data_IF_629800106250
#
_entry.id   IF_629800106250
#
_cell.length_a   1.000
_cell.length_b   1.000
_cell.length_c   1.000
_cell.angle_alpha   90.00
_cell.angle_beta   90.00
_cell.angle_gamma   90.00
#
_symmetry.space_group_name_H-M   'P 1'
#
loop_
_entity.id
_entity.type
_entity.pdbx_description
1 polymer ?
#
# COMPACT_ATOMS: atom_id res chain seq x y z
N UNK A 1 58.98 -38.00 -7.71
CA UNK A 1 59.23 -39.12 -6.40
C UNK A 1 58.64 -39.37 -5.66
N UNK A 2 57.76 -40.06 -5.68
CA UNK A 2 57.25 -40.89 -4.31
C UNK A 2 57.06 -40.47 -2.80
N UNK A 3 55.86 -40.66 -2.63
CA UNK A 3 55.58 -40.81 -1.32
C UNK A 3 54.50 -39.85 -0.77
N UNK A 4 53.16 -39.71 -1.48
CA UNK A 4 51.67 -39.21 -0.93
C UNK A 4 50.91 -39.80 -1.22
N UNK A 5 50.69 -41.39 -0.73
CA UNK A 5 49.33 -42.09 -1.13
C UNK A 5 49.62 -42.59 0.37
N UNK A 6 48.85 -42.94 1.50
CA UNK A 6 48.85 -43.76 2.30
C UNK A 6 48.25 -43.07 3.35
N UNK A 7 47.07 -42.36 3.63
CA UNK A 7 46.10 -41.80 4.77
C UNK A 7 44.55 -41.57 3.90
N UNK A 8 44.05 -41.99 3.24
CA UNK A 8 43.15 -41.97 3.09
C UNK A 8 41.58 -43.49 2.50
N UNK A 9 42.61 -44.56 3.88
CA UNK A 9 41.74 -45.52 3.43
C UNK A 9 41.73 -46.25 5.11
N UNK A 10 41.23 -45.16 6.16
CA UNK A 10 40.94 -45.17 7.53
C UNK A 10 39.78 -44.96 7.93
N UNK A 11 38.83 -44.02 7.54
CA UNK A 11 38.02 -43.65 7.94
C UNK A 11 36.71 -44.02 7.15
N UNK A 12 36.31 -45.26 6.68
CA UNK A 12 35.68 -45.30 6.00
C UNK A 12 34.77 -46.89 6.34
N UNK A 13 35.19 -46.93 7.82
CA UNK A 13 34.46 -48.15 8.72
C UNK A 13 33.46 -47.91 9.69
N UNK A 14 33.25 -46.54 10.27
CA UNK A 14 32.94 -46.56 11.95
C UNK A 14 31.53 -45.66 11.62
N UNK A 15 30.96 -45.65 10.71
CA UNK A 15 29.77 -44.66 10.80
C UNK A 15 28.26 -45.39 10.16
N UNK A 16 28.31 -46.82 10.23
CA UNK A 16 26.87 -47.49 10.11
C UNK A 16 25.92 -47.35 11.08
N UNK A 17 26.34 -47.90 12.43
CA UNK A 17 25.72 -48.19 13.78
C UNK A 17 24.66 -47.40 14.41
N UNK A 18 25.46 -45.69 14.24
CA UNK A 18 24.46 -44.96 15.35
C UNK A 18 23.75 -44.42 14.27
N UNK A 19 23.56 -44.16 13.32
CA UNK A 19 22.36 -43.38 12.46
C UNK A 19 21.74 -44.25 12.34
N UNK A 20 21.33 -45.97 12.17
CA UNK A 20 20.33 -46.72 12.12
C UNK A 20 19.09 -46.60 14.15
N UNK A 21 19.67 -46.21 14.96
CA UNK A 21 18.95 -46.11 16.15
C UNK A 21 18.44 -44.84 16.17
N UNK A 22 19.17 -44.33 15.88
CA UNK A 22 18.42 -42.59 16.06
C UNK A 22 17.29 -42.63 14.96
N UNK A 23 17.09 -43.12 13.98
CA UNK A 23 15.93 -43.61 12.54
C UNK A 23 15.15 -44.10 13.43
N UNK A 24 15.33 -45.48 14.16
CA UNK A 24 14.51 -45.96 14.64
C UNK A 24 14.21 -45.52 16.00
N UNK A 25 14.15 -45.18 16.84
CA UNK A 25 14.23 -43.93 17.56
C UNK A 25 12.73 -43.00 17.28
N UNK A 26 13.43 -41.63 16.05
CA UNK A 26 12.41 -41.04 15.43
C UNK A 26 11.40 -41.82 14.72
N UNK A 27 11.45 -43.16 14.43
CA UNK A 27 10.04 -43.98 14.05
C UNK A 27 9.36 -44.39 14.96
N UNK A 28 9.78 -44.29 15.94
CA UNK A 28 9.07 -44.63 17.41
C UNK A 28 8.39 -43.67 17.17
N UNK A 29 8.91 -42.55 17.86
CA UNK A 29 8.53 -41.17 18.53
C UNK A 29 7.21 -40.90 17.49
N UNK A 30 7.76 -40.76 16.13
CA UNK A 30 6.48 -40.42 14.94
C UNK A 30 5.26 -41.16 14.75
N UNK A 31 5.48 -42.81 15.45
CA UNK A 31 4.23 -43.26 15.59
C UNK A 31 3.56 -43.40 16.41
N UNK A 32 3.82 -43.12 18.16
CA UNK A 32 3.53 -42.45 19.20
C UNK A 32 2.81 -41.47 19.31
N UNK A 33 3.56 -40.10 18.35
CA UNK A 33 2.53 -39.13 17.82
C UNK A 33 1.59 -39.12 17.07
N UNK A 34 1.83 -40.06 15.91
CA UNK A 34 0.39 -40.18 15.32
C UNK A 34 -0.74 -40.85 16.09
N UNK A 35 -0.30 -42.04 16.67
CA UNK A 35 -1.36 -42.97 17.61
C UNK A 35 -1.66 -41.24 18.60
N UNK A 36 -1.08 -40.75 19.18
CA UNK A 36 -1.68 -39.46 19.77
C UNK A 36 -2.65 -38.46 19.24
N UNK A 37 -2.26 -38.69 18.06
CA UNK A 37 -3.31 -37.72 17.33
C UNK A 37 -4.60 -38.04 16.73
N UNK A 38 -4.56 -39.22 16.08
CA UNK A 38 -5.85 -40.02 16.23
C UNK A 38 -6.41 -40.55 17.11
N UNK A 39 -6.13 -40.92 18.52
CA UNK A 39 -7.02 -40.94 19.60
C UNK A 39 -7.60 -39.02 20.19
N UNK A 40 -7.12 -38.17 19.71
CA UNK A 40 -7.48 -36.54 20.24
C UNK A 40 -8.59 -36.76 18.98
N UNK A 41 -8.31 -36.59 17.30
CA UNK A 41 -9.50 -36.55 16.46
C UNK A 41 -10.44 -37.78 16.78
N UNK A 42 -10.51 -38.95 17.54
CA UNK A 42 -11.53 -39.66 17.76
C UNK A 42 -12.43 -39.57 19.01
N UNK A 43 -11.64 -38.61 20.02
CA UNK A 43 -12.15 -37.90 21.47
C UNK A 43 -12.96 -36.59 20.79
N UNK A 44 -12.09 -36.17 19.81
CA UNK A 44 -13.33 -34.60 19.54
C UNK A 44 -14.35 -35.11 18.38
N UNK A 45 -14.48 -36.10 17.60
CA UNK A 45 -15.58 -36.49 17.02
C UNK A 45 -16.41 -37.45 17.94
N UNK A 46 -16.38 -37.67 19.20
CA UNK A 46 -17.05 -38.22 19.71
C UNK A 46 -17.76 -37.28 20.59
N UNK A 47 -16.89 -35.87 20.66
CA UNK A 47 -17.61 -34.65 21.66
C UNK A 47 -18.62 -34.48 20.39
N UNK A 48 -18.26 -33.99 19.15
CA UNK A 48 -19.09 -33.47 18.14
C UNK A 48 -20.66 -34.07 18.21
N UNK A 49 -20.30 -35.91 17.79
CA UNK A 49 -21.40 -36.49 17.86
C UNK A 49 -22.41 -36.29 19.51
N UNK A 50 -22.22 -36.40 20.43
CA UNK A 50 -22.77 -35.85 21.89
C UNK A 50 -23.38 -34.48 21.52
N UNK A 51 -22.60 -33.29 21.01
CA UNK A 51 -23.19 -32.19 21.09
C UNK A 51 -24.32 -31.91 20.09
N UNK A 52 -24.42 -32.70 18.84
CA UNK A 52 -24.90 -33.38 18.17
C UNK A 52 -26.32 -33.68 18.62
N UNK A 53 -26.30 -34.88 18.78
CA UNK A 53 -27.16 -35.62 19.79
C UNK A 53 -28.34 -34.68 21.21
N UNK A 54 -27.85 -33.82 21.32
CA UNK A 54 -28.03 -33.18 22.65
C UNK A 54 -28.83 -31.87 22.04
N UNK A 55 -28.46 -31.30 21.04
CA UNK A 55 -28.99 -30.42 20.33
C UNK A 55 -30.30 -31.00 19.55
N UNK A 56 -30.67 -32.37 19.22
CA UNK A 56 -31.63 -32.41 18.44
C UNK A 56 -32.33 -33.21 19.75
N UNK A 57 -32.26 -33.58 20.75
CA UNK A 57 -33.45 -33.82 21.68
C UNK A 57 -33.57 -32.63 22.73
N UNK A 58 -32.68 -31.39 22.39
CA UNK A 58 -33.47 -30.34 22.93
C UNK A 58 -34.31 -29.94 22.07
N UNK A 59 -34.27 -29.83 20.76
CA UNK A 59 -35.08 -29.57 19.79
C UNK A 59 -36.68 -30.18 19.29
N UNK A 60 -36.38 -31.43 19.97
CA UNK A 60 -37.67 -32.46 20.41
C UNK A 60 -38.75 -31.82 21.26
N UNK A 61 -38.05 -31.39 22.39
CA UNK A 61 -38.83 -31.07 23.48
C UNK A 61 -39.79 -30.22 23.92
N UNK A 62 -39.04 -28.76 23.18
CA UNK A 62 -39.97 -27.70 22.85
C UNK A 62 -41.47 -27.44 21.73
N UNK A 63 -42.71 -27.84 22.77
CA UNK A 63 -43.46 -27.50 22.09
C UNK A 63 -43.90 -26.03 21.90
N UNK A 64 -44.53 -25.29 20.76
CA UNK A 64 -44.27 -24.41 20.50
C UNK A 64 -45.30 -23.60 21.32
N UNK A 65 -45.01 -22.41 22.30
CA UNK A 65 -45.37 -20.97 22.50
C UNK A 65 -45.16 -20.40 21.55
N UNK A 66 -46.09 -19.25 20.89
CA UNK A 66 -45.22 -18.57 20.47
C UNK A 66 -45.09 -17.11 21.27
N UNK A 67 -43.90 -17.60 21.60
CA UNK A 67 -43.32 -16.13 21.83
C UNK A 67 -42.58 -15.22 20.45
N UNK A 68 -42.81 -13.90 20.46
CA UNK A 68 -42.48 -13.00 19.84
C UNK A 68 -40.98 -13.25 19.36
N UNK A 69 -40.65 -13.13 18.19
CA UNK A 69 -39.51 -13.38 17.99
C UNK A 69 -38.19 -12.36 18.38
N UNK A 70 -37.58 -12.23 19.70
CA UNK A 70 -36.24 -11.48 20.10
C UNK A 70 -35.63 -11.15 18.87
N UNK A 71 -35.76 -10.01 18.35
CA UNK A 71 -34.51 -9.78 17.28
C UNK A 71 -33.38 -10.35 17.50
N UNK A 72 -32.59 -11.41 16.54
CA UNK A 72 -31.23 -11.81 17.12
C UNK A 72 -30.39 -11.03 16.99
N UNK A 73 -29.87 -10.87 18.52
CA UNK A 73 -28.72 -10.28 19.01
C UNK A 73 -27.21 -10.49 18.23
N UNK A 74 -27.23 -9.28 16.97
CA UNK A 74 -26.48 -9.21 16.21
C UNK A 74 -25.35 -8.95 16.79
N UNK A 75 -24.26 -9.54 17.45
CA UNK A 75 -23.08 -9.69 18.16
C UNK A 75 -22.06 -8.47 17.54
N UNK A 76 -22.13 -7.24 17.65
CA UNK A 76 -21.05 -6.50 16.98
C UNK A 76 -19.92 -7.21 17.50
N UNK A 77 -18.90 -8.28 16.55
CA UNK A 77 -17.52 -8.17 17.20
C UNK A 77 -16.87 -7.73 16.06
N UNK A 78 -16.28 -6.57 15.95
CA UNK A 78 -15.23 -6.03 15.07
C UNK A 78 -14.03 -7.31 15.51
N UNK A 79 -13.67 -7.32 13.90
CA UNK A 79 -11.72 -7.74 13.59
C UNK A 79 -11.23 -6.45 14.00
N UNK A 80 -10.13 -6.95 15.45
CA UNK A 80 -9.00 -6.28 15.46
C UNK A 80 -7.69 -6.21 15.23
N UNK A 81 -7.18 -5.56 14.24
CA UNK A 81 -5.86 -5.40 14.05
C UNK A 81 -4.49 -4.31 14.28
N UNK A 82 -3.64 -4.98 14.73
CA UNK A 82 -2.72 -3.87 14.88
C UNK A 82 -1.46 -4.41 14.26
N UNK A 83 -1.14 -3.06 12.84
CA UNK A 83 0.32 -3.38 12.41
C UNK A 83 1.23 -2.41 12.49
N UNK A 84 2.40 -3.12 13.46
CA UNK A 84 3.65 -2.48 14.16
C UNK A 84 4.13 -2.22 12.71
N UNK A 85 5.02 -0.83 12.58
CA UNK A 85 5.75 -0.88 11.75
C UNK A 85 7.20 -0.03 11.94
N UNK A 86 8.27 -0.46 12.43
CA UNK A 86 9.71 0.00 12.72
C UNK A 86 10.31 0.17 11.48
N UNK A 87 11.19 0.88 11.48
CA UNK A 87 12.08 1.14 10.60
C UNK A 87 13.26 1.60 11.09
N UNK A 88 14.01 1.36 10.40
CA UNK A 88 15.72 2.49 10.63
C UNK A 88 16.11 2.70 8.92
N UNK A 89 16.41 4.21 9.29
CA UNK A 89 17.07 4.79 7.95
C UNK A 89 18.26 5.76 7.95
N UNK A 90 19.41 4.91 7.09
CA UNK A 90 20.59 5.84 7.00
C UNK A 90 20.09 6.24 6.17
N UNK A 91 20.52 8.05 5.93
CA UNK A 91 20.32 8.99 5.01
C UNK A 91 21.21 10.04 5.06
N UNK A 92 21.73 10.19 3.87
CA UNK A 92 22.52 11.98 3.74
C UNK A 92 21.94 13.09 4.99
N UNK A 93 22.43 13.81 5.28
CA UNK A 93 22.33 15.03 5.80
C UNK A 93 21.79 16.25 4.93
N UNK A 94 20.39 16.16 4.48
CA UNK A 94 19.86 17.20 3.76
C UNK A 94 19.24 17.82 4.17
N UNK A 95 19.13 19.08 4.17
CA UNK A 95 18.26 19.89 5.19
C UNK A 95 17.14 19.91 4.68
N UNK A 96 17.20 20.49 3.46
CA UNK A 96 15.12 19.81 2.97
C UNK A 96 15.57 18.73 1.45
N UNK A 97 14.64 17.35 1.32
CA UNK A 97 14.37 16.71 0.44
C UNK A 97 13.50 16.62 -0.66
N UNK A 98 13.62 17.47 -1.55
CA UNK A 98 12.56 17.75 -2.53
C UNK A 98 12.66 16.78 -3.79
N UNK A 99 11.53 17.30 -4.54
CA UNK A 99 11.39 16.44 -6.05
C UNK A 99 11.84 17.22 -6.82
N UNK A 100 12.82 17.78 -7.41
CA UNK A 100 13.09 18.55 -7.99
C UNK A 100 11.73 18.81 -9.62
N UNK A 101 11.47 20.00 -10.00
CA UNK A 101 10.27 20.63 -10.82
C UNK A 101 8.78 19.96 -10.71
N UNK A 102 8.54 19.92 -9.33
CA UNK A 102 7.08 19.28 -8.98
C UNK A 102 7.35 20.10 -7.62
N UNK A 103 5.86 20.66 -7.36
CA UNK A 103 5.31 21.61 -6.43
C UNK A 103 5.03 20.49 -5.11
N UNK A 104 5.57 20.78 -4.26
CA UNK A 104 5.66 19.66 -3.08
C UNK A 104 4.18 19.85 -2.47
N UNK A 105 3.55 18.82 -1.62
CA UNK A 105 2.44 18.76 -1.04
C UNK A 105 2.73 19.45 0.58
N UNK A 106 2.07 20.83 0.55
CA UNK A 106 2.86 21.17 2.17
C UNK A 106 3.99 21.89 2.14
N UNK A 107 4.27 22.55 3.28
CA UNK A 107 5.44 22.91 3.92
C UNK A 107 6.64 22.07 3.75
N UNK A 108 7.93 22.46 3.54
CA UNK A 108 8.28 22.02 3.40
C UNK A 108 9.28 21.00 4.47
N UNK A 109 8.71 20.41 5.44
CA UNK A 109 9.23 19.15 6.00
C UNK A 109 8.98 17.94 5.29
N UNK A 110 10.59 18.09 4.46
CA UNK A 110 10.62 17.09 3.68
C UNK A 110 10.20 15.58 3.42
N UNK A 111 9.21 15.32 2.33
CA UNK A 111 8.68 14.18 2.06
C UNK A 111 9.79 12.79 1.89
N UNK A 112 10.64 12.74 3.04
CA UNK A 112 11.56 12.10 3.14
C UNK A 112 11.16 10.95 4.71
N UNK A 113 11.48 10.38 4.50
CA UNK A 113 12.13 9.24 6.26
C UNK A 113 12.61 9.82 6.77
N UNK A 114 11.82 10.01 8.22
CA UNK A 114 13.34 10.82 9.10
C UNK A 114 14.10 9.98 9.59
N UNK A 115 15.79 10.03 9.63
CA UNK A 115 17.05 9.38 9.97
C UNK A 115 16.96 8.84 11.07
N UNK A 116 17.23 7.74 11.38
CA UNK A 116 17.49 6.79 12.13
C UNK A 116 16.19 5.67 12.54
N UNK A 117 16.37 6.08 14.01
CA UNK A 117 14.99 4.75 14.00
C UNK A 117 13.65 5.60 13.93
N UNK A 118 12.35 5.32 13.61
CA UNK A 118 11.60 5.48 13.67
C UNK A 118 9.99 4.57 13.22
N UNK A 119 8.96 4.92 13.85
CA UNK A 119 7.65 3.86 14.13
C UNK A 119 6.63 4.03 13.56
N UNK A 120 6.82 5.03 12.61
CA UNK A 120 6.16 5.63 11.32
C UNK A 120 5.51 4.64 10.45
N UNK A 121 4.26 4.50 9.86
CA UNK A 121 3.30 3.51 9.26
C UNK A 121 2.54 2.42 10.60
N UNK A 122 2.84 2.57 11.81
CA UNK A 122 1.68 1.82 12.68
C UNK A 122 0.16 2.35 12.52
N UNK A 123 -0.17 1.16 11.82
CA UNK A 123 -2.01 1.12 12.08
C UNK A 123 -2.76 0.12 12.91
N UNK A 124 -3.74 0.82 13.63
CA UNK A 124 -4.54 0.35 13.72
C UNK A 124 -5.99 -0.22 13.17
N UNK A 125 -6.00 -0.99 12.68
CA UNK A 125 -7.41 -1.60 11.87
C UNK A 125 -8.61 -1.70 12.79
N UNK A 126 -9.97 -1.22 12.73
CA UNK A 126 -10.99 -2.02 12.93
C UNK A 126 -11.83 -2.07 11.91
N UNK A 127 -12.66 -3.49 11.51
CA UNK A 127 -13.54 -4.20 10.56
C UNK A 127 -14.49 -4.70 10.90
N UNK A 128 -15.90 -4.74 10.56
CA UNK A 128 -17.14 -5.09 10.62
C UNK A 128 -17.78 -5.23 9.76
N UNK A 129 -18.77 -6.27 9.68
CA UNK A 129 -20.37 -6.36 9.01
C UNK A 129 -20.87 -5.61 10.04
N UNK A 130 -21.51 -4.84 9.32
CA UNK A 130 -22.29 -3.84 10.37
C UNK A 130 -23.90 -4.76 10.58
N UNK A 131 -24.32 -5.28 9.27
CA UNK A 131 -25.41 -6.03 8.69
C UNK A 131 -25.27 -6.63 7.86
N UNK A 132 -26.66 -7.56 7.06
CA UNK A 132 -26.51 -7.89 5.78
C UNK A 132 -26.15 -7.38 4.87
N UNK A 133 -26.27 -5.76 4.96
CA UNK A 133 -26.46 -4.93 4.01
C UNK A 133 -25.11 -4.08 4.24
N UNK A 134 -24.59 -4.06 4.79
CA UNK A 134 -23.27 -2.97 4.72
C UNK A 134 -22.25 -3.15 5.41
N UNK A 135 -20.68 -3.06 5.43
CA UNK A 135 -19.81 -3.46 5.67
C UNK A 135 -18.60 -2.09 6.18
N UNK A 136 -18.22 -2.46 7.24
CA UNK A 136 -17.53 -1.04 7.95
C UNK A 136 -15.66 -1.49 7.61
N UNK A 137 -15.10 0.07 7.90
CA UNK A 137 -13.75 -0.34 8.45
C UNK A 137 -13.21 1.27 8.88
N UNK A 138 -12.58 1.42 9.17
CA UNK A 138 -11.55 2.66 10.15
C UNK A 138 -10.12 1.78 10.50
N UNK A 139 -9.10 2.78 10.12
CA UNK A 139 -8.02 2.49 9.93
C UNK A 139 -7.00 3.96 10.97
N UNK A 140 -6.77 3.97 11.87
CA UNK A 140 -6.41 4.61 12.42
C UNK A 140 -4.46 4.66 12.13
N UNK A 141 -3.68 5.73 11.55
CA UNK A 141 -1.99 5.85 11.70
C UNK A 141 -2.30 6.17 12.93
N UNK A 142 -0.69 5.87 13.82
CA UNK A 142 -0.47 5.99 14.88
C UNK A 142 1.03 6.80 14.51
N UNK A 143 1.07 8.46 14.71
CA UNK A 143 2.38 8.96 14.45
C UNK A 143 2.40 9.59 15.73
N UNK A 144 4.03 10.06 15.68
CA UNK A 144 4.84 9.88 17.16
C UNK A 144 3.98 10.78 17.88
N UNK A 145 3.54 11.79 17.41
CA UNK A 145 2.55 12.76 18.26
C UNK A 145 1.17 12.54 18.20
N UNK A 146 0.60 12.18 17.25
CA UNK A 146 -1.12 12.21 16.54
C UNK A 146 -1.46 10.74 16.44
N UNK A 147 -2.59 10.77 16.44
CA UNK A 147 -3.36 9.95 15.46
C UNK A 147 -3.97 10.33 14.56
N UNK A 148 -3.80 9.44 13.24
CA UNK A 148 -4.68 9.85 12.02
C UNK A 148 -5.21 9.23 11.56
N UNK A 149 -6.79 9.32 11.17
CA UNK A 149 -7.36 8.91 10.49
C UNK A 149 -7.30 8.47 8.71
N UNK A 150 -6.53 7.50 8.48
CA UNK A 150 -6.58 7.35 7.52
C UNK A 150 -7.74 6.90 6.17
N UNK A 151 -8.49 6.09 6.70
CA UNK A 151 -9.43 5.43 6.43
C UNK A 151 -10.68 5.59 7.49
N UNK A 152 -11.94 6.01 7.12
CA UNK A 152 -13.41 5.44 7.73
C UNK A 152 -14.33 5.42 6.98
N UNK A 153 -15.03 4.29 6.78
CA UNK A 153 -16.17 4.17 5.77
C UNK A 153 -16.83 2.97 6.12
N UNK A 154 -18.01 3.23 5.36
CA UNK A 154 -19.22 1.93 5.23
C UNK A 154 -19.30 2.07 3.62
N UNK A 155 -19.48 0.43 3.21
CA UNK A 155 -19.87 0.24 2.11
C UNK A 155 -20.86 -0.72 1.89
N UNK A 156 -21.60 -0.74 0.82
CA UNK A 156 -23.25 -1.58 0.62
C UNK A 156 -22.44 -3.19 0.68
N UNK A 157 -22.83 -3.96 0.67
CA UNK A 157 -22.43 -6.06 0.35
C UNK A 157 -24.08 -6.27 -0.43
N UNK A 158 -24.94 -5.65 -0.59
CA UNK A 158 -25.99 -6.26 -1.17
C UNK A 158 -26.84 -5.67 -1.94
N UNK A 159 -26.24 -4.83 -3.15
CA UNK A 159 -26.88 -4.08 -4.45
C UNK A 159 -27.06 -4.81 -5.07
N UNK A 160 -26.61 -5.79 -5.38
CA UNK A 160 -26.73 -7.15 -6.46
C UNK A 160 -26.02 -6.66 -7.69
N UNK A 161 -26.31 -7.42 -8.70
CA UNK A 161 -25.30 -7.14 -10.25
C UNK A 161 -23.90 -6.34 -9.87
N UNK A 162 -23.08 -7.17 -9.27
CA UNK A 162 -21.56 -6.31 -9.09
C UNK A 162 -21.59 -5.23 -8.39
N UNK A 163 -22.52 -4.26 -8.48
CA UNK A 163 -22.87 -2.56 -7.75
C UNK A 163 -22.53 -2.83 -5.99
N UNK A 164 -21.28 -1.58 -6.24
CA UNK A 164 -21.18 -1.36 -4.37
C UNK A 164 -21.03 0.41 -4.48
N UNK A 165 -21.67 0.37 -3.54
CA UNK A 165 -21.62 2.00 -2.96
C UNK A 165 -20.99 1.83 -1.77
N UNK A 166 -19.70 3.06 -1.71
CA UNK A 166 -18.50 2.91 0.07
C UNK A 166 -18.94 4.51 -0.22
N UNK A 167 -19.10 5.06 1.33
CA UNK A 167 -19.13 6.53 1.74
C UNK A 167 -18.35 6.54 2.69
N UNK A 168 -17.36 7.41 2.99
CA UNK A 168 -16.79 8.27 4.28
C UNK A 168 -15.30 8.55 3.52
N UNK A 169 -13.95 8.37 4.31
CA UNK A 169 -12.66 8.97 3.71
C UNK A 169 -12.31 7.31 3.60
N UNK A 170 -12.04 7.09 2.27
CA UNK A 170 -11.22 5.94 1.89
C UNK A 170 -9.78 6.09 0.56
N UNK A 171 -9.10 5.52 0.29
CA UNK A 171 -7.75 5.53 -0.40
C UNK A 171 -8.87 5.57 -1.77
N UNK A 172 -8.49 6.42 -3.07
CA UNK A 172 -9.20 6.02 -4.37
C UNK A 172 -8.74 4.80 -4.93
N UNK A 173 -9.75 4.32 -5.76
CA UNK A 173 -9.28 3.46 -6.77
C UNK A 173 -8.48 3.76 -7.79
N UNK A 174 -7.91 4.79 -7.94
CA UNK A 174 -6.94 5.22 -8.60
C UNK A 174 -5.68 3.97 -9.29
N UNK A 175 -5.22 3.69 -10.11
CA UNK A 175 -4.11 3.20 -10.34
C UNK A 175 -3.77 1.51 -9.44
N UNK A 176 -2.72 1.30 -9.07
CA UNK A 176 -1.92 0.10 -8.09
C UNK A 176 -1.92 0.07 -6.87
N UNK A 177 -0.70 0.95 -7.04
CA UNK A 177 -0.47 1.35 -5.58
C UNK A 177 -1.05 2.16 -4.59
N UNK A 178 -1.78 2.90 -4.97
CA UNK A 178 -2.90 3.85 -4.25
C UNK A 178 -3.99 3.25 -2.98
N UNK A 179 -4.28 1.84 -3.70
CA UNK A 179 -5.42 1.46 -2.14
C UNK A 179 -4.44 0.73 -1.48
N UNK A 180 -3.04 1.06 -1.51
CA UNK A 180 -2.25 -0.28 -0.38
C UNK A 180 -1.52 0.72 0.30
N UNK A 181 -1.88 0.37 1.54
CA UNK A 181 -1.04 0.96 2.90
C UNK A 181 0.03 0.81 2.79
N UNK A 182 1.01 1.64 3.85
CA UNK A 182 2.69 1.17 3.34
C UNK A 182 2.99 0.07 3.82
N UNK A 183 2.40 -0.84 4.97
CA UNK A 183 2.76 -1.79 5.32
C UNK A 183 2.97 -3.31 4.39
N UNK A 184 2.07 -3.34 3.33
CA UNK A 184 1.42 -3.80 1.77
C UNK A 184 2.69 -3.29 1.24
N UNK A 185 3.25 -2.46 0.62
CA UNK A 185 4.08 -2.34 -0.37
C UNK A 185 5.29 -2.73 -0.13
N UNK A 186 6.14 -3.07 -1.43
CA UNK A 186 6.94 -4.37 -1.54
C UNK A 186 7.78 -3.48 -1.47
N UNK A 187 8.27 -2.03 -1.66
CA UNK A 187 9.16 -1.49 -0.75
C UNK A 187 9.19 -0.57 0.48
N UNK A 188 10.46 -0.12 1.35
CA UNK A 188 10.22 0.63 2.53
C UNK A 188 9.56 1.68 2.35
N UNK A 189 9.66 1.93 0.47
CA UNK A 189 9.10 3.39 0.97
C UNK A 189 7.78 3.64 -0.91
N UNK A 190 7.61 4.60 -0.76
CA UNK A 190 6.15 5.21 -2.32
C UNK A 190 7.81 5.22 -3.24
N UNK A 191 6.95 4.89 -4.74
CA UNK A 191 7.72 5.51 -5.62
C UNK A 191 7.34 7.23 -5.92
N UNK A 192 8.23 7.08 -6.46
CA UNK A 192 8.50 8.67 -6.79
C UNK A 192 7.32 9.63 -7.46
N UNK A 193 6.47 8.86 -8.26
CA UNK A 193 5.59 9.22 -8.71
C UNK A 193 4.27 10.01 -7.31
N UNK A 194 4.04 8.75 -6.31
CA UNK A 194 3.13 8.84 -5.78
C UNK A 194 3.42 10.15 -4.77
N UNK A 195 4.73 10.04 -4.36
CA UNK A 195 5.32 11.13 -3.44
C UNK A 195 5.39 12.53 -4.23
N UNK A 196 5.34 12.77 -5.61
CA UNK A 196 5.39 13.63 -6.24
C UNK A 196 4.07 14.57 -6.70
N UNK A 197 2.96 13.32 -6.86
CA UNK A 197 1.82 13.70 -7.63
C UNK A 197 0.72 13.62 -6.82
N UNK A 198 0.73 12.93 -5.45
CA UNK A 198 0.19 12.60 -4.62
C UNK A 198 0.45 12.60 -2.75
N UNK A 199 1.68 13.02 -2.97
CA UNK A 199 1.93 13.22 -1.44
C UNK A 199 1.86 11.93 -0.49
N UNK A 200 2.12 11.18 -1.23
CA UNK A 200 2.56 9.72 -0.86
C UNK A 200 1.40 8.83 -1.34
N UNK A 201 0.31 8.70 -1.68
CA UNK A 201 -0.95 8.28 -1.51
C UNK A 201 -2.16 9.18 -1.49
N UNK A 202 -3.99 9.12 -2.57
CA UNK A 202 -4.52 9.97 -2.82
C UNK A 202 -5.53 9.40 -2.07
N UNK A 203 -6.12 9.94 -1.16
CA UNK A 203 -7.21 9.59 -0.41
C UNK A 203 -8.34 10.56 -0.46
N UNK A 204 -9.68 10.72 -0.35
CA UNK A 204 -10.49 11.56 0.10
C UNK A 204 -11.87 11.16 1.24
N UNK A 205 -12.68 12.34 1.67
CA UNK A 205 -14.05 12.48 1.96
C UNK A 205 -14.74 12.32 0.96
N UNK A 206 -15.65 11.08 0.80
CA UNK A 206 -16.60 11.48 -0.62
C UNK A 206 -17.30 10.07 -0.59
N UNK A 207 -18.19 9.89 -2.12
CA UNK A 207 -18.79 8.55 -2.07
C UNK A 207 -17.95 7.88 -3.44
N UNK A 208 -18.35 6.90 -3.45
CA UNK A 208 -17.26 5.86 -4.51
C UNK A 208 -18.81 4.91 -5.38
N UNK A 209 -19.10 5.01 -6.79
CA UNK A 209 -19.41 3.83 -7.13
C UNK A 209 -18.70 3.07 -7.94
N UNK A 210 -18.90 1.89 -7.74
CA UNK A 210 -18.13 0.98 -7.84
C UNK A 210 -18.97 -0.48 -9.03
N UNK A 211 -18.89 -1.03 -9.83
CA UNK A 211 -19.28 -1.95 -10.64
C UNK A 211 -18.43 -2.88 -11.32
N UNK A 212 -18.08 -4.10 -10.58
CA UNK A 212 -17.80 -5.22 -11.29
C UNK A 212 -18.69 -6.22 -12.22
N UNK A 213 -18.11 -6.55 -13.59
CA UNK A 213 -18.85 -6.98 -14.57
C UNK A 213 -19.33 -8.42 -13.97
N UNK A 214 -20.26 -8.94 -14.31
CA UNK A 214 -20.06 -10.70 -14.25
C UNK A 214 -19.96 -11.58 -15.76
N UNK A 215 -18.57 -11.06 -15.90
CA UNK A 215 -17.79 -11.59 -17.11
C UNK A 215 -17.09 -12.69 -16.76
N UNK A 216 -16.53 -13.46 -17.93
CA UNK A 216 -15.31 -14.56 -17.51
C UNK A 216 -13.74 -13.23 -17.53
N UNK A 217 -13.57 -12.61 -18.25
CA UNK A 217 -12.80 -11.61 -17.39
C UNK A 217 -13.43 -10.37 -16.20
N UNK A 218 -12.12 -10.50 -15.63
CA UNK A 218 -12.20 -9.11 -14.35
C UNK A 218 -12.51 -8.10 -15.29
N UNK A 219 -13.49 -7.17 -14.77
CA UNK A 219 -13.91 -5.77 -15.39
C UNK A 219 -15.05 -5.02 -14.42
N UNK A 220 -13.90 -4.49 -13.92
CA UNK A 220 -14.83 -2.93 -12.61
C UNK A 220 -14.19 -1.73 -13.52
N UNK A 221 -15.56 -1.31 -13.52
CA UNK A 221 -15.81 -0.04 -13.37
C UNK A 221 -16.18 1.28 -12.41
N UNK A 222 -15.12 2.12 -11.70
CA UNK A 222 -15.02 3.19 -10.71
C UNK A 222 -15.46 4.50 -10.81
N UNK A 223 -16.37 5.33 -10.20
CA UNK A 223 -16.60 6.79 -10.19
C UNK A 223 -16.42 7.32 -8.85
N UNK A 224 -16.04 8.25 -8.29
CA UNK A 224 -15.94 8.88 -7.16
C UNK A 224 -16.00 10.40 -7.20
N UNK A 225 -16.67 10.81 -6.14
CA UNK A 225 -17.07 12.10 -5.89
C UNK A 225 -16.66 12.63 -4.33
N UNK A 226 -15.96 13.62 -4.45
CA UNK A 226 -15.51 14.11 -2.94
C UNK A 226 -15.09 15.05 -2.44
N UNK A 227 -14.60 15.23 -1.38
CA UNK A 227 -14.26 17.27 -1.00
C UNK A 227 -12.70 17.52 -1.96
N UNK A 228 -12.33 16.08 -2.17
CA UNK A 228 -10.65 16.75 -2.49
C UNK A 228 -9.69 17.65 -1.55
N UNK A 229 -9.38 17.74 -0.40
CA UNK A 229 -8.75 18.47 0.54
C UNK A 229 -7.05 17.56 0.64
N UNK A 230 -6.96 16.26 -0.10
CA UNK A 230 -6.11 15.81 -0.17
C UNK A 230 -5.31 16.26 -1.38
N UNK A 231 -3.40 16.13 -1.45
CA UNK A 231 -2.77 16.76 -2.29
C UNK A 231 -3.18 15.65 -3.93
N UNK A 232 -3.27 16.26 -4.77
CA UNK A 232 -3.06 17.94 -5.79
C UNK A 232 -4.15 18.68 -5.10
N UNK A 233 -4.98 18.31 -4.89
CA UNK A 233 -6.29 19.40 -4.35
C UNK A 233 -5.92 20.01 -3.25
N UNK A 234 -6.93 21.02 -2.63
CA UNK A 234 -6.73 21.91 -0.82
C UNK A 234 -8.01 21.44 -0.29
N UNK A 235 -7.90 21.98 0.72
CA UNK A 235 -8.98 21.98 1.82
C UNK A 235 -9.87 23.49 1.56
N UNK A 236 -11.18 23.35 0.85
CA UNK A 236 -11.85 24.44 0.13
C UNK A 236 -12.95 24.40 1.55
N UNK A 237 -13.15 25.57 1.95
CA UNK A 237 -14.45 25.49 2.75
C UNK A 237 -15.98 25.98 1.40
N UNK A 238 -15.77 25.45 0.16
CA UNK A 238 -16.79 25.49 -0.38
C UNK A 238 -17.74 24.37 -0.51
N UNK A 239 -19.16 24.35 -1.06
CA UNK A 239 -20.30 23.41 -1.38
C UNK A 239 -19.93 22.70 -2.81
N UNK A 240 -19.99 21.26 -2.81
CA UNK A 240 -19.93 20.32 -3.79
C UNK A 240 -18.86 19.67 -3.68
N UNK A 241 -18.21 18.95 -5.10
CA UNK A 241 -17.26 17.99 -4.91
C UNK A 241 -16.32 18.60 -5.38
N UNK A 242 -14.68 18.74 -4.79
CA UNK A 242 -13.62 19.43 -4.96
C UNK A 242 -12.89 18.15 -5.77
N UNK A 243 -12.99 17.25 -6.17
CA UNK A 243 -12.48 16.18 -6.37
C UNK A 243 -13.03 15.16 -7.29
N UNK A 244 -13.19 13.97 -8.15
CA UNK A 244 -13.54 13.61 -9.07
C UNK A 244 -12.86 12.87 -9.82
N UNK A 245 -12.48 11.25 -9.26
CA UNK A 245 -11.75 10.17 -9.51
C UNK A 245 -12.67 9.08 -10.96
N UNK A 246 -12.52 9.18 -12.20
CA UNK A 246 -12.98 7.58 -12.66
C UNK A 246 -11.67 6.77 -12.50
N UNK A 247 -12.16 5.47 -12.92
CA UNK A 247 -10.85 4.24 -13.10
C UNK A 247 -12.03 2.83 -13.78
N UNK A 248 -10.86 2.41 -14.62
CA UNK A 248 -11.46 0.98 -14.84
C UNK A 248 -10.10 0.19 -14.62
N UNK A 249 -10.56 -1.10 -14.90
CA UNK A 249 -9.71 -1.98 -14.33
C UNK A 249 -10.17 -3.43 -15.35
N UNK A 250 -9.24 -4.05 -16.26
CA UNK A 250 -9.04 -5.34 -16.80
C UNK A 250 -8.15 -6.46 -16.44
N UNK A 251 -8.63 -7.51 -16.40
CA UNK A 251 -7.69 -8.66 -15.49
C UNK A 251 -8.26 -10.10 -16.01
N UNK A 252 -7.16 -11.12 -15.44
CA UNK A 252 -7.98 -12.02 -16.30
C UNK A 252 -6.60 -13.29 -15.38
N UNK A 253 -7.17 -14.73 -16.09
CA UNK A 253 -5.67 -15.61 -15.50
C UNK A 253 -5.14 -16.17 -16.91
N UNK A 254 -4.35 -16.20 -17.15
CA UNK A 254 -3.48 -17.34 -18.39
C UNK A 254 -3.46 -18.71 -18.21
N UNK A 255 -3.69 -19.74 -17.90
CA UNK A 255 -3.26 -21.28 -18.01
C UNK A 255 -3.71 -21.05 -15.84
N UNK A 256 -2.79 -21.89 -15.38
CA UNK A 256 -2.99 -22.01 -14.13
C UNK A 256 -1.88 -20.97 -12.77
N UNK A 257 -0.81 -20.51 -14.26
CA UNK A 257 0.40 -20.10 -13.24
C UNK A 257 0.28 -18.37 -13.54
N UNK A 258 0.12 -17.69 -14.28
CA UNK A 258 -0.16 -16.51 -14.93
C UNK A 258 -1.76 -15.69 -14.50
N UNK A 259 -1.50 -14.65 -13.77
CA UNK A 259 -2.61 -13.48 -13.59
C UNK A 259 -1.98 -11.92 -13.99
N UNK A 260 -3.14 -11.42 -14.43
CA UNK A 260 -2.75 -9.78 -14.78
C UNK A 260 -3.53 -8.93 -14.44
N UNK A 261 -3.29 -7.90 -14.87
CA UNK A 261 -4.68 -7.03 -14.68
C UNK A 261 -3.57 -5.38 -15.10
N UNK A 262 -5.07 -4.72 -16.09
CA UNK A 262 -4.29 -3.35 -16.59
C UNK A 262 -5.41 -2.65 -15.78
N UNK A 263 -5.00 -0.83 -15.77
CA UNK A 263 -6.04 -0.03 -15.40
C UNK A 263 -5.41 0.72 -16.26
N UNK A 264 -6.63 2.13 -15.96
CA UNK A 264 -6.58 3.38 -16.76
C UNK A 264 -7.60 4.02 -15.61
N UNK A 265 -6.93 5.13 -15.26
CA UNK A 265 -7.97 5.82 -14.05
C UNK A 265 -7.43 7.83 -14.83
N UNK A 266 -8.72 8.33 -14.13
CA UNK A 266 -8.51 9.64 -14.38
C UNK A 266 -8.75 10.52 -13.10
N UNK A 267 -8.13 11.64 -12.28
CA UNK A 267 -8.66 12.30 -11.30
C UNK A 267 -8.20 14.10 -11.95
N UNK A 268 -9.47 14.34 -11.54
CA UNK A 268 -9.68 16.06 -11.93
C UNK A 268 -9.78 16.50 -10.41
N UNK A 269 -8.76 17.49 -9.83
CA UNK A 269 -8.91 18.05 -8.03
C UNK A 269 -8.95 19.33 -8.69
N UNK A 270 -9.33 20.23 -8.03
CA UNK A 270 -9.37 21.77 -7.76
C UNK A 270 -9.16 21.95 -6.61
N UNK A 271 -7.87 23.10 -6.34
CA UNK A 271 -7.04 23.49 -5.26
C UNK A 271 -7.52 25.06 -5.21
N UNK A 272 -7.30 25.31 -3.83
CA UNK A 272 -7.80 27.00 -3.71
C UNK A 272 -6.43 26.77 -2.85
N UNK A 273 -6.09 28.00 -2.73
CA UNK A 273 -4.73 28.10 -1.96
C UNK A 273 -4.07 26.94 -1.26
N UNK A 274 -3.16 26.18 -2.36
CA UNK A 274 -2.52 24.75 -2.21
C UNK A 274 -1.26 25.55 -1.73
N UNK A 275 -0.47 25.18 -0.44
CA UNK A 275 0.05 25.75 -0.09
C UNK A 275 1.67 25.00 -0.47
N UNK A 276 2.71 25.51 -1.07
CA UNK A 276 4.28 24.75 -1.24
C UNK A 276 5.19 25.66 -0.95
N UNK A 277 5.95 25.08 -0.61
CA UNK A 277 7.48 26.11 -0.83
C UNK A 277 8.52 25.91 -1.56
N UNK A 278 8.60 26.53 -2.23
CA UNK A 278 10.06 26.78 -3.35
C UNK A 278 11.03 27.56 -2.81
N UNK A 279 12.15 27.45 -3.67
CA UNK A 279 13.00 27.76 -3.84
C UNK A 279 13.40 28.63 -5.05
N UNK A 280 13.41 30.25 -4.81
CA UNK A 280 13.85 30.68 -6.47
C UNK A 280 15.41 31.03 -6.80
N UNK A 281 15.21 31.91 -7.67
CA UNK A 281 16.63 31.57 -8.76
C UNK A 281 17.65 32.21 -7.65
N UNK A 282 17.59 33.19 -6.57
CA UNK A 282 18.42 34.07 -5.34
C UNK A 282 19.05 32.63 -4.62
N UNK A 283 18.57 31.38 -4.19
CA UNK A 283 18.44 30.28 -3.24
C UNK A 283 17.60 31.00 -2.05
N UNK A 284 16.52 31.71 -1.93
CA UNK A 284 15.44 32.39 -1.11
C UNK A 284 14.62 31.39 -0.98
N UNK A 285 13.90 30.61 0.26
CA UNK A 285 12.99 30.42 0.29
C UNK A 285 11.57 30.82 -0.15
N UNK A 286 10.68 30.69 -0.82
CA UNK A 286 9.20 31.27 -1.13
C UNK A 286 7.94 30.53 -1.22
N UNK A 287 6.89 31.04 0.44
CA UNK A 287 5.93 30.03 0.39
C UNK A 287 4.84 30.58 -0.92
N UNK A 288 4.55 29.51 -1.44
CA UNK A 288 3.64 29.53 -2.32
C UNK A 288 1.81 29.76 -2.32
N UNK A 289 1.29 29.50 -2.65
CA UNK A 289 0.00 29.57 -2.92
C UNK A 289 -0.54 28.86 -4.29
N UNK A 290 -0.95 28.30 -4.40
CA UNK A 290 -1.76 27.67 -5.67
C UNK A 290 -3.17 27.23 -6.06
N UNK A 291 -3.70 28.58 -7.11
CA UNK A 291 -5.36 28.13 -7.16
C UNK A 291 -5.88 27.85 -8.59
N UNK A 292 -6.44 26.77 -8.44
CA UNK A 292 -6.25 26.40 -9.92
C UNK A 292 -7.00 24.84 -9.74
N UNK A 293 -6.95 24.10 -10.79
CA UNK A 293 -7.15 22.47 -11.48
C UNK A 293 -6.08 22.01 -11.71
N UNK A 294 -6.15 20.39 -11.28
CA UNK A 294 -5.01 19.65 -11.20
C UNK A 294 -5.89 18.33 -12.06
N UNK A 295 -5.39 17.66 -13.43
CA UNK A 295 -5.89 16.89 -13.96
C UNK A 295 -4.89 15.89 -14.37
N UNK A 296 -5.34 14.44 -13.29
CA UNK A 296 -4.30 13.37 -13.39
C UNK A 296 -4.25 12.45 -14.68
N UNK A 297 -4.17 11.50 -14.90
CA UNK A 297 -4.04 10.15 -15.71
C UNK A 297 -2.86 9.42 -15.47
N UNK A 298 -3.60 8.05 -14.63
CA UNK A 298 -2.96 7.19 -14.72
C UNK A 298 -3.04 5.74 -15.51
N UNK A 299 -1.91 5.47 -16.03
CA UNK A 299 -2.22 4.46 -16.44
C UNK A 299 -1.39 3.24 -15.91
N UNK A 300 -2.06 1.85 -15.44
CA UNK A 300 -1.46 0.89 -14.80
C UNK A 300 -1.17 -0.83 -15.32
N UNK A 301 -0.34 -1.47 -14.95
CA UNK A 301 -0.28 -2.53 -15.36
C UNK A 301 0.54 -3.94 -14.28
N UNK A 302 -0.50 -4.82 -13.95
CA UNK A 302 -0.18 -5.86 -13.50
C UNK A 302 0.62 -7.40 -13.70
N UNK A 303 1.28 -7.93 -13.67
CA UNK A 303 1.46 -9.52 -13.82
C UNK A 303 1.72 -10.51 -12.87
N UNK A 304 1.40 -11.45 -12.51
CA UNK A 304 2.29 -12.51 -11.43
C UNK A 304 1.89 -13.67 -12.13
N UNK A 305 2.74 -14.09 -11.57
CA UNK A 305 3.30 -15.61 -12.48
C UNK A 305 3.49 -16.23 -10.75
N UNK A 306 2.91 -17.64 -10.29
CA UNK A 306 3.53 -18.89 -9.93
C UNK A 306 2.88 -19.87 -10.69
N UNK A 307 4.22 -21.30 -10.23
CA UNK A 307 4.20 -22.36 -10.78
C UNK A 307 3.12 -23.46 -10.31
N UNK A 308 2.05 -23.41 -11.41
CA UNK A 308 0.23 -24.39 -11.00
C UNK A 308 -0.14 -23.45 -9.77
N UNK A 309 -0.24 -21.91 -9.89
CA UNK A 309 -0.88 -21.16 -8.93
C UNK A 309 -0.22 -21.24 -7.71
N UNK A 310 0.81 -22.22 -7.24
CA UNK A 310 1.01 -22.10 -6.16
C UNK A 310 2.51 -21.51 -5.82
N UNK A 311 1.83 -19.97 -4.93
CA UNK A 311 2.61 -18.79 -4.94
C UNK A 311 3.55 -18.95 -3.88
N UNK A 312 3.62 -20.43 -2.73
CA UNK A 312 4.46 -20.40 -1.72
C UNK A 312 5.87 -20.57 -1.71
N UNK A 313 6.51 -21.29 -3.00
CA UNK A 313 7.49 -21.71 -3.08
C UNK A 313 8.46 -20.43 -3.87
N UNK A 314 7.40 -20.59 -4.84
CA UNK A 314 8.39 -19.32 -6.08
C UNK A 314 7.13 -18.61 -6.19
N UNK A 315 7.23 -17.20 -6.43
CA UNK A 315 6.80 -16.05 -7.64
C UNK A 315 7.30 -15.34 -8.21
N UNK A 316 6.35 -14.61 -8.67
CA UNK A 316 6.94 -13.59 -9.40
C UNK A 316 5.80 -12.68 -10.21
N UNK A 317 5.82 -11.24 -9.21
CA UNK A 317 5.44 -9.99 -9.73
C UNK A 317 5.98 -9.09 -10.24
N UNK A 318 5.32 -8.42 -11.33
CA UNK A 318 5.74 -7.45 -11.94
C UNK A 318 4.60 -6.17 -11.84
N UNK A 319 5.06 -4.76 -11.46
CA UNK A 319 3.95 -3.49 -11.73
C UNK A 319 4.61 -2.68 -12.23
N UNK A 320 3.93 -1.62 -13.06
CA UNK A 320 4.23 -0.44 -13.58
C UNK A 320 3.17 0.09 -13.87
N UNK A 321 3.69 1.98 -13.46
CA UNK A 321 2.45 2.19 -13.61
C UNK A 321 3.24 3.83 -14.50
N UNK A 322 2.31 4.52 -14.98
CA UNK A 322 2.71 5.86 -16.25
C UNK A 322 1.81 6.82 -15.24
N UNK A 323 2.00 7.95 -15.62
CA UNK A 323 1.21 9.02 -14.94
C UNK A 323 1.67 10.52 -15.69
N UNK A 324 -0.03 10.96 -16.20
CA UNK A 324 0.49 12.55 -16.38
C UNK A 324 -0.34 13.32 -15.90
N UNK A 325 -0.12 14.22 -15.17
CA UNK A 325 -0.74 15.91 -15.12
C UNK A 325 -0.06 16.41 -15.38
N UNK A 326 -1.49 17.21 -15.43
CA UNK A 326 -1.78 18.82 -16.31
C UNK A 326 -2.47 19.76 -15.23
N UNK A 327 -1.49 20.70 -15.14
CA UNK A 327 -2.15 21.73 -13.50
C UNK A 327 -2.12 23.35 -14.56
N UNK A 328 -3.13 23.95 -13.78
CA UNK A 328 -3.92 24.83 -14.78
C UNK A 328 -4.53 26.00 -13.52
N UNK A 329 -4.02 27.39 -13.58
CA UNK A 329 -4.22 28.05 -12.23
C UNK A 329 -3.22 29.58 -12.12
N UNK A 330 -3.32 29.63 -11.15
CA UNK A 330 -2.19 30.86 -10.66
C UNK A 330 -1.68 31.11 -9.59
N UNK A 331 -0.38 31.14 -9.52
CA UNK A 331 0.69 31.10 -8.34
C UNK A 331 0.86 32.38 -7.74
N UNK A 332 1.27 32.76 -6.62
CA UNK A 332 1.73 33.71 -5.74
C UNK A 332 2.46 33.37 -4.55
N UNK A 333 3.07 34.40 -3.67
CA UNK A 333 3.82 34.33 -2.56
C UNK A 333 2.43 34.43 -1.64
N UNK A 334 2.86 33.57 -0.42
CA UNK A 334 1.85 33.46 0.88
C UNK A 334 2.42 35.09 1.22
N UNK A 335 0.97 35.73 1.87
CA UNK A 335 1.30 36.88 2.74
C UNK A 335 1.00 36.62 4.19
N UNK A 336 2.13 35.68 5.09
CA UNK A 336 2.13 35.57 6.15
C UNK A 336 1.01 36.44 7.07
N UNK A 337 1.34 37.97 6.96
CA UNK A 337 0.81 38.99 7.91
C UNK A 337 -1.03 38.64 7.59
N UNK A 338 -1.31 38.73 6.05
CA UNK A 338 -2.97 39.15 6.14
C UNK A 338 -3.72 37.75 5.83
N UNK A 339 -2.87 36.61 5.62
CA UNK A 339 -3.58 35.51 4.88
C UNK A 339 -3.41 35.79 3.21
N UNK A 340 -3.74 34.87 2.33
CA UNK A 340 -3.74 34.96 0.91
C UNK A 340 -2.70 35.69 0.15
N UNK A 341 -2.71 35.86 -1.32
CA UNK A 341 -1.53 36.18 -1.93
C UNK A 341 -0.97 37.38 -1.27
N UNK A 342 -0.15 37.56 -1.54
CA UNK A 342 0.97 38.65 -1.41
C UNK A 342 0.01 39.90 -2.74
N UNK A 343 0.60 40.99 -2.40
CA UNK A 343 0.20 42.04 -3.48
C UNK A 343 1.38 41.96 -4.50
N UNK A 344 0.83 41.85 -5.94
CA UNK A 344 1.19 41.94 -6.71
C UNK A 344 2.64 40.83 -7.37
N UNK A 345 2.46 39.25 -6.25
CA UNK A 345 3.20 38.17 -6.58
C UNK A 345 2.53 37.22 -7.44
N UNK A 346 1.19 37.45 -8.17
CA UNK A 346 0.43 37.34 -8.78
C UNK A 346 1.02 36.65 -10.03
N UNK A 347 0.60 34.96 -10.49
CA UNK A 347 1.16 34.77 -11.71
C UNK A 347 0.86 33.47 -12.27
N UNK A 348 0.06 33.94 -13.82
CA UNK A 348 -0.21 32.49 -14.28
C UNK A 348 0.87 31.29 -14.44
N UNK A 349 -0.04 29.76 -13.87
CA UNK A 349 0.81 28.94 -13.68
C UNK A 349 0.11 27.72 -14.83
N UNK A 350 0.93 26.89 -15.06
CA UNK A 350 0.77 25.97 -16.09
C UNK A 350 1.85 24.70 -15.74
N UNK A 351 1.43 23.59 -15.63
CA UNK A 351 2.63 22.00 -15.87
C UNK A 351 2.13 21.56 -16.40
N UNK A 352 2.69 20.62 -17.55
CA UNK A 352 2.37 19.44 -17.99
C UNK A 352 3.67 18.31 -17.60
N UNK A 353 3.18 17.83 -16.45
CA UNK A 353 4.02 16.71 -15.82
C UNK A 353 4.14 15.21 -16.16
N UNK A 354 4.97 14.45 -16.03
CA UNK A 354 4.91 13.20 -16.26
C UNK A 354 5.62 12.07 -15.49
N UNK A 355 5.67 11.17 -15.15
CA UNK A 355 6.49 9.69 -15.01
C UNK A 355 5.95 8.24 -14.75
N UNK A 356 6.92 7.43 -14.61
CA UNK A 356 6.63 6.10 -14.21
C UNK A 356 7.48 5.58 -13.18
N UNK A 357 6.86 4.46 -12.87
CA UNK A 357 7.71 3.17 -12.23
C UNK A 357 7.67 2.23 -12.55
N UNK A 358 8.59 1.21 -12.36
CA UNK A 358 8.11 -0.22 -13.58
C UNK A 358 9.04 -0.92 -11.74
N UNK A 359 8.17 -1.63 -10.94
CA UNK A 359 9.27 -2.97 -10.14
C UNK A 359 8.67 -4.70 -10.64
N UNK A 360 9.68 -5.11 -10.10
CA UNK A 360 9.85 -6.58 -10.06
C UNK A 360 10.09 -7.33 -9.11
N UNK A 361 9.21 -7.97 -8.18
CA UNK A 361 9.88 -9.00 -7.20
C UNK A 361 9.64 -10.25 -7.15
N UNK A 362 10.73 -11.24 -6.91
CA UNK A 362 10.97 -12.83 -7.07
C UNK A 362 10.62 -13.31 -5.60
N UNK A 363 10.31 -14.37 -5.47
CA UNK A 363 10.27 -14.99 -4.69
C UNK A 363 10.76 -16.20 -4.69
N UNK A 364 12.44 -16.02 -4.65
CA UNK A 364 13.11 -17.14 -5.19
C UNK A 364 13.18 -18.51 -4.14
N UNK A 365 12.76 -18.19 -2.67
CA UNK A 365 12.67 -19.30 -1.92
C UNK A 365 11.45 -18.99 -0.97
N UNK A 366 11.11 -20.44 -0.34
CA UNK A 366 10.10 -20.06 0.48
C UNK A 366 10.37 -18.87 1.20
N UNK A 367 9.54 -17.37 1.94
CA UNK A 367 9.82 -16.87 2.99
C UNK A 367 10.89 -15.61 2.26
N UNK A 368 11.48 -16.07 1.19
CA UNK A 368 12.71 -14.95 0.85
C UNK A 368 12.40 -14.40 -0.58
N UNK A 369 11.88 -12.85 -0.58
CA UNK A 369 11.52 -12.32 -1.75
C UNK A 369 13.05 -11.07 -2.28
N UNK A 370 13.23 -10.84 -3.21
CA UNK A 370 14.09 -9.52 -3.63
C UNK A 370 13.34 -9.22 -4.75
N UNK A 371 13.70 -7.70 -4.75
CA UNK A 371 13.22 -7.10 -5.73
C UNK A 371 13.84 -5.75 -5.96
N UNK A 372 13.43 -5.31 -7.55
CA UNK A 372 14.38 -4.08 -8.10
C UNK A 372 13.02 -3.10 -8.30
N UNK A 373 12.97 -1.93 -7.89
CA UNK A 373 12.14 -0.79 -8.34
C UNK A 373 13.05 0.51 -9.53
N UNK A 374 12.40 0.71 -10.67
CA UNK A 374 12.72 2.14 -11.20
C UNK A 374 12.00 3.30 -11.41
N UNK A 375 12.28 4.08 -10.78
CA UNK A 375 11.70 5.63 -10.73
C UNK A 375 12.13 6.84 -11.74
N UNK A 376 10.84 7.37 -12.60
CA UNK A 376 11.46 7.95 -13.26
C UNK A 376 10.60 9.66 -13.10
N UNK A 377 10.88 10.59 -13.14
CA UNK A 377 9.89 11.52 -13.18
C UNK A 377 10.31 12.74 -15.00
N UNK A 378 9.44 13.05 -15.17
CA UNK A 378 9.80 14.27 -16.17
C UNK A 378 9.16 15.63 -15.97
N UNK A 379 9.65 16.96 -15.10
CA UNK A 379 9.09 17.91 -15.37
C UNK A 379 8.40 18.62 -16.06
N UNK A 380 9.02 18.04 -17.53
CA UNK A 380 8.26 18.28 -18.72
C UNK A 380 8.02 20.15 -19.10
N UNK A 381 6.88 20.44 -19.23
CA UNK A 381 7.08 22.14 -19.61
C UNK A 381 6.18 22.18 -18.22
N UNK A 382 7.44 23.49 -17.57
CA UNK A 382 6.44 24.37 -16.59
C UNK A 382 6.45 26.00 -17.05
N UNK A 383 5.34 26.42 -17.02
CA UNK A 383 5.42 28.37 -17.13
C UNK A 383 4.66 29.04 -15.92
N UNK A 384 5.37 29.77 -15.24
CA UNK A 384 5.09 30.63 -14.26
C UNK A 384 4.42 31.70 -14.90
N UNK A 385 4.08 32.27 -16.05
CA UNK A 385 3.48 33.30 -16.72
C UNK A 385 4.78 34.34 -16.69
N UNK A 386 4.30 35.88 -15.82
CA UNK A 386 5.06 36.64 -15.79
C UNK A 386 6.17 36.52 -14.59
N UNK A 387 6.28 35.67 -13.76
CA UNK A 387 7.36 34.95 -12.62
C UNK A 387 7.77 35.99 -12.02
N UNK A 388 6.89 36.54 -11.34
CA UNK A 388 7.13 37.18 -10.64
C UNK A 388 7.88 37.00 -8.98
N UNK A 389 7.68 35.61 -8.78
CA UNK A 389 8.49 35.44 -7.63
C UNK A 389 10.00 34.99 -8.19
N UNK A 390 10.34 34.80 -9.99
CA UNK A 390 11.71 34.38 -9.96
C UNK A 390 12.12 32.90 -9.71
N UNK A 391 10.90 32.34 -10.10
CA UNK A 391 11.28 30.44 -10.04
C UNK A 391 12.10 30.09 -11.13
N UNK A 392 12.82 29.14 -10.83
CA UNK A 392 13.46 28.50 -11.78
C UNK A 392 13.06 27.47 -13.35
N UNK A 393 13.36 27.34 -14.00
CA UNK A 393 13.17 26.46 -15.13
C UNK A 393 14.10 25.38 -14.47
N UNK A 394 12.96 24.09 -14.20
CA UNK A 394 13.61 23.16 -13.64
C UNK A 394 13.93 21.74 -15.26
N UNK A 395 14.92 21.58 -15.84
CA UNK A 395 15.19 20.54 -16.58
C UNK A 395 15.56 19.19 -16.21
N UNK A 396 16.40 19.05 -14.79
CA UNK A 396 16.19 17.67 -14.35
C UNK A 396 15.05 16.88 -14.28
N UNK A 397 15.27 15.91 -14.55
CA UNK A 397 14.65 14.46 -14.74
C UNK A 397 14.69 13.35 -13.03
N UNK A 398 14.37 13.85 -12.67
CA UNK A 398 14.20 12.63 -10.81
C UNK A 398 14.42 11.79 -11.19
N UNK A 399 15.04 10.69 -11.09
CA UNK A 399 15.43 9.37 -11.01
C UNK A 399 15.94 8.28 -9.65
N UNK A 400 15.41 7.56 -9.49
CA UNK A 400 15.48 6.33 -8.41
C UNK A 400 15.52 5.30 -8.48
N UNK A 401 16.73 4.52 -8.03
CA UNK A 401 16.82 2.77 -8.46
C UNK A 401 16.75 2.40 -6.94
N UNK A 402 15.91 1.35 -6.43
CA UNK A 402 15.75 0.61 -5.51
C UNK A 402 15.78 -0.78 -5.54
N UNK A 403 16.72 -1.71 -4.54
CA UNK A 403 16.72 -2.90 -4.73
C UNK A 403 16.64 -3.45 -3.37
N UNK A 404 15.56 -4.39 -3.09
CA UNK A 404 15.16 -5.28 -1.61
C UNK A 404 15.27 -6.49 -1.34
N UNK A 405 15.33 -6.74 -0.43
CA UNK A 405 15.34 -8.40 0.09
C UNK A 405 14.48 -8.01 1.42
N UNK A 406 14.08 -9.33 1.52
CA UNK A 406 12.49 -9.15 2.72
C UNK A 406 13.10 -11.05 2.76
N UNK A 407 12.36 -11.15 4.47
CA UNK A 407 12.27 -12.34 4.39
C UNK A 407 11.35 -12.34 5.65
N UNK A 408 10.15 -13.00 5.48
CA UNK A 408 9.19 -13.39 6.46
C UNK A 408 8.96 -14.50 7.02
N UNK A 409 9.51 -14.55 8.42
CA UNK A 409 9.25 -15.33 9.22
C UNK A 409 8.11 -16.02 9.25
N UNK A 410 7.08 -15.36 9.45
CA UNK A 410 5.41 -15.83 9.39
C UNK A 410 4.87 -15.04 8.66
N UNK A 411 3.69 -15.33 7.73
CA UNK A 411 2.44 -14.68 7.36
C UNK A 411 2.39 -13.07 8.23
N UNK A 412 2.59 -12.96 9.29
CA UNK A 412 2.58 -12.27 10.15
C UNK A 412 3.43 -11.17 10.53
N UNK A 413 4.89 -11.77 10.13
CA UNK A 413 5.75 -10.56 10.04
C UNK A 413 6.72 -10.78 8.84
N UNK A 414 7.32 -9.35 8.63
CA UNK A 414 8.41 -9.13 7.22
C UNK A 414 9.85 -8.35 7.77
N UNK A 415 10.87 -8.83 7.66
CA UNK A 415 12.11 -7.90 7.83
C UNK A 415 12.56 -7.88 6.36
N UNK A 416 12.88 -6.19 6.39
CA UNK A 416 13.33 -6.02 4.71
C UNK A 416 14.27 -4.91 4.95
N UNK A 417 15.53 -5.40 4.19
CA UNK A 417 16.69 -4.49 3.78
C UNK A 417 16.65 -4.20 2.60
N UNK A 418 16.26 -2.17 2.40
CA UNK A 418 16.45 -1.89 0.87
C UNK A 418 17.58 -0.78 0.89
N UNK A 419 17.97 -0.98 -0.03
CA UNK A 419 18.86 0.26 -1.00
C UNK A 419 18.42 0.93 -1.94
N UNK A 420 18.86 2.10 -1.81
CA UNK A 420 18.38 2.95 -2.99
C UNK A 420 19.17 4.22 -3.55
N UNK A 421 19.16 4.29 -5.15
CA UNK A 421 20.13 5.43 -5.13
C UNK A 421 19.30 6.44 -5.62
N UNK A 422 18.94 7.40 -4.79
CA UNK A 422 18.00 8.75 -5.48
C UNK A 422 18.45 9.84 -6.07
N UNK A 423 18.18 10.29 -6.70
CA UNK A 423 18.77 11.30 -7.91
C UNK A 423 17.40 12.33 -7.76
N UNK A 424 16.50 12.39 -6.73
CA UNK A 424 15.62 13.52 -7.01
C UNK A 424 15.94 14.69 -7.37
N UNK A 425 17.22 15.38 -6.80
CA UNK A 425 17.74 16.71 -7.13
C UNK A 425 18.90 16.47 -7.82
N UNK A 426 19.34 17.48 -8.98
CA UNK A 426 20.19 17.46 -9.85
C UNK A 426 21.24 17.61 -8.85
N UNK A 427 21.76 18.52 -7.75
CA UNK A 427 22.76 18.95 -6.99
C UNK A 427 23.45 17.41 -7.02
N UNK A 428 22.18 16.64 -6.06
CA UNK A 428 22.98 15.32 -5.25
C UNK A 428 22.18 14.25 -5.61
N UNK A 429 23.30 13.31 -5.00
CA UNK A 429 23.00 11.95 -5.55
C UNK A 429 22.77 11.17 -4.27
N UNK A 430 22.00 10.96 -3.38
CA UNK A 430 22.02 10.24 -2.44
C UNK A 430 21.78 8.73 -2.29
N UNK A 431 22.20 7.96 -1.63
CA UNK A 431 22.65 6.83 -0.80
C UNK A 431 21.63 6.46 0.32
N UNK A 432 20.87 5.86 -0.09
CA UNK A 432 19.68 5.69 1.13
C UNK A 432 19.69 3.94 1.47
N UNK A 433 19.30 3.75 3.05
CA UNK A 433 19.80 2.38 3.65
C UNK A 433 18.28 2.56 4.43
N UNK A 434 17.72 1.41 4.35
CA UNK A 434 16.49 0.74 5.14
C UNK A 434 16.63 -0.27 5.67
N UNK A 435 16.27 -0.39 7.10
CA UNK A 435 16.43 -1.71 7.38
C UNK A 435 14.35 -1.47 7.87
N UNK A 436 13.80 -2.43 7.83
CA UNK A 436 12.63 -2.14 8.06
C UNK A 436 12.02 -3.61 9.16
N UNK A 437 10.95 -3.36 9.44
CA UNK A 437 10.39 -4.51 10.43
C UNK A 437 8.89 -4.18 10.40
N UNK A 438 7.96 -5.27 10.02
CA UNK A 438 6.57 -5.14 10.27
C UNK A 438 5.92 -6.45 11.34
N UNK A 439 5.09 -6.39 11.73
CA UNK A 439 4.57 -7.28 12.34
C UNK A 439 3.14 -6.79 12.65
N UNK A 440 2.42 -8.05 12.32
CA UNK A 440 0.38 -8.10 12.16
C UNK A 440 0.17 -8.60 13.75
N UNK A 441 -0.53 -7.68 14.36
CA UNK A 441 -1.34 -8.52 15.54
C UNK A 441 -3.01 -8.43 15.42
N UNK A 442 -3.52 -9.62 15.49
CA UNK A 442 -5.02 -9.81 15.32
C UNK A 442 -5.74 -10.55 14.05
N UNK A 443 -6.77 -10.64 13.37
CA UNK A 443 -7.17 -10.72 12.34
C UNK A 443 -6.99 -9.84 11.37
N UNK A 444 -5.67 -9.97 10.40
CA UNK A 444 -5.34 -8.95 9.10
C UNK A 444 -6.19 -9.93 8.05
N UNK A 445 -6.59 -8.67 7.74
CA UNK A 445 -7.74 -8.85 6.31
C UNK A 445 -6.36 -9.38 5.01
N UNK A 446 -6.79 -9.90 3.70
CA UNK A 446 -6.39 -10.50 3.05
C UNK A 446 -6.14 -9.26 1.94
N UNK A 447 -4.58 -8.84 1.84
CA UNK A 447 -4.31 -7.92 0.70
C UNK A 447 -5.05 -8.11 -1.03
N UNK A 448 -5.83 -7.08 -1.12
CA UNK A 448 -6.45 -7.60 -2.55
C UNK A 448 -4.72 -7.48 -3.56
N UNK A 449 -5.78 -8.27 -4.70
CA UNK A 449 -5.07 -8.49 -6.13
C UNK A 449 -3.82 -7.26 -5.87
#
# INVERSE_FOLDING_TARGET
MFRVTLLAAALTAAFPAYAQSDLDALRAELKEMKTAYEARIQALEARLQKTEVQTADTAVRAAPVPEASAPARISFNPDISLILQGRYAHLDDIDERRIEGFLPAGHGHGNGAARGFSVDGTELVLSASIDPYFRGQAILALLDEEVEIEEAWVQTTSLGHGMSVKGGRFRSGLGYQNEKHPHAWDFADSSLMYRALFGEGYSHDGVQLKWVAPTALFVELGAEAGRGAGFPGSDRNQNGAGATTLFGHLGGDVGASHSWRAGLSYLHAKADERESELENTLGNEVDTLFGGTSKTWVADFVWKWAPDGNARERNFSFAAEYFRRAELGELCEHDDVNGGCAAATEGAYRANQSGYYTQAVYQFMPRWRTGYRYDRLDPGSVNFGSNPLGLPAVDHKPTRHSLMVDYSPSEFSRLRLQYSKDQSMESQNENQWFVQYIHSLGSHGAHKF
#
